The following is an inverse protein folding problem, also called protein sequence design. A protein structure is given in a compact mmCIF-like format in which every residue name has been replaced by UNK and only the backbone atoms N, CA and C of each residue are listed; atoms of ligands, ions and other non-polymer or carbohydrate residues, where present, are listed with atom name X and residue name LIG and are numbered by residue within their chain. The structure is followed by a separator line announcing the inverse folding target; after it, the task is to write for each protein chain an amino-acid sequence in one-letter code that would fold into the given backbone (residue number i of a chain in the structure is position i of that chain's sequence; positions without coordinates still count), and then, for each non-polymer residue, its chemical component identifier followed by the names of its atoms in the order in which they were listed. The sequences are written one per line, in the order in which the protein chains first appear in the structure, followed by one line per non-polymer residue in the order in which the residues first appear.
data_IF_445963432370
#
_entry.id   IF_445963432370
#
_cell.length_a   1.000
_cell.length_b   1.000
_cell.length_c   1.000
_cell.angle_alpha   90.00
_cell.angle_beta   90.00
_cell.angle_gamma   90.00
#
_symmetry.space_group_name_H-M   'P 1'
#
loop_
_entity.id
_entity.type
_entity.pdbx_description
1 polymer ?
#
# COMPACT_ATOMS: atom_id res chain seq x y z
N UNK A 1 -3.63 -1.87 -26.11
CA UNK A 1 -1.87 -1.43 -26.12
C UNK A 1 -1.55 0.42 -26.11
N UNK A 2 -2.40 0.82 -26.57
CA UNK A 2 -2.67 2.19 -26.63
C UNK A 2 -3.45 3.31 -26.00
N UNK A 3 -2.81 3.58 -24.58
CA UNK A 3 -4.09 4.64 -23.78
C UNK A 3 -3.14 4.68 -22.42
N UNK A 4 -1.67 4.79 -22.35
CA UNK A 4 -0.79 5.42 -21.61
C UNK A 4 0.06 6.32 -22.25
N UNK A 5 -0.81 7.55 -22.40
CA UNK A 5 0.29 8.76 -23.16
C UNK A 5 1.11 9.80 -22.47
N UNK A 6 1.70 10.26 -23.13
CA UNK A 6 3.23 10.41 -22.38
C UNK A 6 3.10 11.99 -21.27
N UNK A 7 2.14 12.25 -20.34
CA UNK A 7 2.01 12.63 -19.18
C UNK A 7 2.28 11.49 -17.91
N UNK A 8 3.34 11.91 -17.71
CA UNK A 8 3.93 11.19 -16.36
C UNK A 8 2.76 10.20 -15.89
N UNK A 9 2.44 9.06 -15.57
CA UNK A 9 1.18 8.87 -15.17
C UNK A 9 2.06 7.89 -13.62
N UNK A 10 1.78 8.10 -12.46
CA UNK A 10 1.92 7.58 -11.15
C UNK A 10 1.37 6.03 -10.98
N UNK A 11 1.66 4.86 -10.91
CA UNK A 11 1.13 3.64 -10.74
C UNK A 11 0.96 3.63 -8.85
N UNK A 12 0.09 3.20 -8.68
CA UNK A 12 -0.05 3.07 -7.11
C UNK A 12 -0.18 1.46 -6.67
N UNK A 13 0.49 1.00 -6.28
CA UNK A 13 0.36 -0.70 -5.75
C UNK A 13 -0.17 -0.68 -4.89
N UNK A 14 -1.48 -1.46 -4.32
CA UNK A 14 -2.06 -1.33 -3.05
C UNK A 14 -1.51 -2.48 -2.79
N UNK A 15 -1.01 -2.65 -1.18
CA UNK A 15 -0.35 -3.77 -0.78
C UNK A 15 -1.08 -3.60 0.59
N UNK A 16 -1.55 -5.05 1.12
CA UNK A 16 -1.50 -5.28 2.68
C UNK A 16 -1.63 -6.73 3.12
N UNK A 17 -2.30 -7.31 4.40
CA UNK A 17 -2.15 -8.49 4.96
C UNK A 17 -3.05 -9.60 5.08
N UNK A 18 -3.56 -10.89 5.39
CA UNK A 18 -3.80 -11.32 6.04
C UNK A 18 -3.92 -11.63 6.74
N UNK A 19 -4.38 -11.55 8.13
CA UNK A 19 -3.77 -11.79 9.54
C UNK A 19 -5.01 -11.74 10.44
N UNK A 20 -4.85 -11.61 11.85
CA UNK A 20 -5.67 -11.90 12.54
C UNK A 20 -5.29 -10.43 13.41
N UNK A 21 -6.65 -9.42 13.21
CA UNK A 21 -6.65 -8.35 14.42
C UNK A 21 -7.87 -8.56 15.47
N UNK A 22 -7.80 -9.52 15.83
CA UNK A 22 -8.37 -9.80 16.97
C UNK A 22 -9.80 -10.24 16.74
N UNK A 23 -10.56 -10.96 17.45
CA UNK A 23 -12.01 -11.21 17.17
C UNK A 23 -13.30 -9.96 16.92
N UNK A 24 -12.99 -9.22 16.22
CA UNK A 24 -13.94 -8.06 15.96
C UNK A 24 -13.76 -7.44 14.58
N UNK A 25 -12.34 -7.65 14.43
CA UNK A 25 -12.29 -7.34 13.01
C UNK A 25 -11.60 -8.08 11.68
N UNK A 26 -12.39 -8.26 10.53
CA UNK A 26 -11.82 -8.99 9.30
C UNK A 26 -10.38 -9.07 9.31
N UNK A 27 -10.21 -10.23 8.57
CA UNK A 27 -8.93 -10.94 8.37
C UNK A 27 -8.00 -9.96 6.93
N UNK A 28 -9.48 -9.50 6.42
CA UNK A 28 -8.48 -8.41 5.67
C UNK A 28 -8.78 -6.95 5.69
N UNK A 29 -8.35 -6.63 6.81
CA UNK A 29 -8.48 -5.15 7.76
C UNK A 29 -7.54 -4.21 6.45
N UNK A 30 -6.51 -4.95 6.52
CA UNK A 30 -5.36 -3.83 6.05
C UNK A 30 -5.75 -3.96 4.77
N UNK A 31 -6.68 -4.31 3.63
CA UNK A 31 -6.25 -4.28 2.30
C UNK A 31 -8.22 -3.46 2.22
N UNK A 32 -8.98 -3.78 3.20
CA UNK A 32 -9.77 -2.77 3.47
C UNK A 32 -9.33 -1.13 3.55
N UNK A 33 -8.78 -1.11 4.19
CA UNK A 33 -8.37 -0.20 4.68
C UNK A 33 -7.65 0.95 3.38
N UNK A 34 -6.59 0.20 2.67
CA UNK A 34 -5.93 0.75 2.02
C UNK A 34 -6.95 1.01 0.45
N UNK A 35 -8.66 -0.04 0.26
CA UNK A 35 -8.95 0.21 -0.46
C UNK A 35 -9.93 1.44 -0.38
N UNK A 36 -10.18 1.25 1.28
CA UNK A 36 -11.30 2.59 1.35
C UNK A 36 -10.21 4.29 1.61
N UNK A 37 -9.09 4.12 1.66
CA UNK A 37 -8.40 5.41 1.39
C UNK A 37 -8.42 5.67 0.14
N UNK A 38 -7.89 4.71 -1.23
CA UNK A 38 -7.73 5.13 -2.30
C UNK A 38 -9.22 5.76 -3.09
N UNK A 39 -10.13 5.26 -2.33
CA UNK A 39 -11.84 5.09 -2.84
C UNK A 39 -11.86 6.77 -2.37
N UNK A 40 -11.61 7.28 -1.58
CA UNK A 40 -11.97 8.67 -0.33
C UNK A 40 -11.41 9.70 -1.39
N UNK A 41 -9.45 9.29 -1.55
CA UNK A 41 -9.22 10.07 -2.27
C UNK A 41 -9.47 10.41 -3.73
N UNK A 42 -9.90 9.44 -4.69
CA UNK A 42 -10.51 9.12 -6.01
C UNK A 42 -11.84 10.34 -5.93
N UNK A 43 -12.51 10.09 -4.71
CA UNK A 43 -14.17 10.74 -4.50
C UNK A 43 -13.78 12.49 -4.57
N UNK A 44 -12.98 12.61 -3.66
CA UNK A 44 -12.84 13.87 -2.97
C UNK A 44 -11.94 14.87 -3.63
N UNK A 45 -10.84 14.20 -4.84
CA UNK A 45 -9.67 14.12 -5.56
C UNK A 45 -9.79 14.61 -6.60
N UNK A 46 -10.80 14.00 -7.11
CA UNK A 46 -11.26 13.33 -8.92
C UNK A 46 -10.95 14.65 -10.02
N UNK A 47 -11.28 15.70 -9.93
CA UNK A 47 -10.77 16.47 -10.42
C UNK A 47 -9.24 17.33 -11.38
N UNK A 48 -8.11 16.50 -9.58
CA UNK A 48 -7.24 16.87 -9.35
C UNK A 48 -6.25 16.10 -11.06
N UNK A 49 -5.46 16.63 -11.99
CA UNK A 49 -4.81 16.21 -12.87
C UNK A 49 -4.35 15.26 -12.57
N UNK A 50 -3.20 15.36 -11.26
CA UNK A 50 -2.26 13.71 -10.81
C UNK A 50 -3.14 13.01 -10.41
N UNK A 51 -4.07 12.90 -9.57
CA UNK A 51 -5.23 11.91 -9.00
C UNK A 51 -5.97 11.12 -10.41
N UNK A 52 -6.57 11.92 -11.49
CA UNK A 52 -7.08 11.52 -12.38
C UNK A 52 -5.93 10.54 -13.73
N UNK A 53 -4.64 11.30 -13.46
CA UNK A 53 -3.70 10.11 -14.06
C UNK A 53 -3.01 9.28 -13.75
N UNK A 54 -3.31 9.00 -11.85
CA UNK A 54 -2.88 7.88 -11.28
C UNK A 54 -3.58 6.16 -11.42
N UNK A 55 -2.87 5.49 -11.80
CA UNK A 55 -3.42 4.10 -12.17
C UNK A 55 -3.18 2.96 -11.19
N UNK A 56 -4.35 2.99 -10.26
CA UNK A 56 -4.02 2.11 -9.34
C UNK A 56 -4.18 0.28 -9.56
N UNK A 57 -3.48 0.00 -9.30
CA UNK A 57 -3.50 -1.67 -9.84
C UNK A 57 -3.77 -2.55 -8.72
N UNK A 58 -4.54 -3.59 -9.19
CA UNK A 58 -5.08 -4.37 -8.04
C UNK A 58 -4.39 -4.67 -6.55
N UNK A 59 -5.23 -4.48 -5.37
CA UNK A 59 -4.70 -4.62 -4.19
C UNK A 59 -4.25 -5.97 -4.42
N UNK A 60 -2.87 -6.13 -4.00
CA UNK A 60 -2.43 -7.56 -2.88
C UNK A 60 -2.31 -7.94 -2.01
N UNK A 61 -3.36 -8.30 -1.41
CA UNK A 61 -3.73 -8.75 0.26
C UNK A 61 -2.94 -10.06 0.84
N UNK A 62 -2.54 -10.75 0.19
CA UNK A 62 -1.32 -11.68 0.67
C UNK A 62 -0.54 -11.09 0.89
N UNK A 63 0.30 -10.92 2.63
CA UNK A 63 1.68 -10.52 3.08
C UNK A 63 2.26 -11.19 3.94
N UNK A 64 3.13 -10.60 4.69
CA UNK A 64 4.27 -11.26 5.46
C UNK A 64 3.34 -10.33 6.80
N UNK A 65 3.09 -11.75 7.60
CA UNK A 65 2.38 -11.70 9.09
C UNK A 65 2.82 -12.99 9.75
N UNK A 66 4.37 -12.90 9.35
CA UNK A 66 4.74 -14.35 10.07
C UNK A 66 4.72 -14.66 11.58
N UNK A 67 5.01 -13.72 12.33
CA UNK A 67 4.30 -13.52 13.70
C UNK A 67 2.87 -13.77 13.88
N UNK A 68 1.99 -13.94 13.22
CA UNK A 68 0.74 -14.18 13.35
C UNK A 68 0.27 -15.42 12.50
N UNK A 69 1.74 -16.60 11.86
CA UNK A 69 1.16 -18.02 11.60
C UNK A 69 0.52 -18.49 12.05
N UNK A 70 0.25 -18.75 13.80
CA UNK A 70 -0.03 -19.52 14.73
C UNK A 70 -1.96 -19.45 14.73
N UNK A 71 -2.25 -18.00 14.31
CA UNK A 71 -3.73 -17.94 14.04
C UNK A 71 -4.32 -18.38 13.08
N UNK A 72 -5.62 -19.14 13.22
CA UNK A 72 -6.65 -19.87 11.91
C UNK A 72 -7.07 -18.47 11.05
N UNK A 73 -6.53 -18.85 9.93
CA UNK A 73 -7.26 -17.84 8.91
C UNK A 73 -6.05 -16.56 8.28
N UNK A 74 -4.66 -16.94 9.50
CA UNK A 74 -4.12 -15.77 8.84
C UNK A 74 -2.70 -16.57 7.62
N UNK A 75 -3.04 -15.90 6.60
CA UNK A 75 -2.37 -16.21 5.14
C UNK A 75 -1.20 -15.23 4.61
N UNK A 76 0.07 -16.57 4.96
CA UNK A 76 1.45 -15.54 5.14
C UNK A 76 2.10 -15.92 3.89
N UNK A 77 3.34 -15.11 3.40
CA UNK A 77 4.28 -15.88 2.95
C UNK A 77 5.99 -15.05 3.28
N UNK A 78 6.66 -16.02 3.13
CA UNK A 78 8.15 -15.08 3.13
C UNK A 78 8.37 -13.63 2.81
N UNK A 79 9.33 -12.82 3.35
CA UNK A 79 9.61 -11.63 2.92
C UNK A 79 10.03 -11.66 1.98
N UNK A 80 11.01 -12.78 1.47
CA UNK A 80 11.55 -12.63 0.41
C UNK A 80 10.72 -13.51 -1.09
N UNK A 81 9.72 -14.18 -0.66
CA UNK A 81 8.58 -14.14 -1.90
C UNK A 81 7.73 -13.43 -1.98
N UNK A 82 7.19 -12.48 -0.82
CA UNK A 82 6.49 -11.06 -0.90
C UNK A 82 7.34 -10.19 -2.00
N UNK A 83 8.70 -9.75 -1.63
CA UNK A 83 9.48 -9.16 -2.58
C UNK A 83 9.71 -9.33 -3.58
N UNK A 84 9.92 -10.49 -4.14
CA UNK A 84 9.82 -11.26 -5.65
C UNK A 84 8.81 -10.79 -6.34
N UNK A 85 7.87 -11.27 -5.23
CA UNK A 85 6.52 -11.08 -6.32
C UNK A 85 6.09 -9.85 -6.57
N UNK A 86 6.11 -8.73 -5.50
CA UNK A 86 6.05 -7.25 -5.93
C UNK A 86 6.84 -6.92 -6.73
N UNK A 87 8.37 -7.26 -7.14
CA UNK A 87 9.03 -6.70 -7.72
C UNK A 87 8.78 -7.32 -9.12
N UNK A 88 8.35 -8.37 -9.75
CA UNK A 88 7.76 -8.84 -11.11
C UNK A 88 6.50 -8.23 -11.19
N UNK A 89 5.43 -8.34 -10.50
CA UNK A 89 4.29 -7.04 -10.41
C UNK A 89 5.02 -5.48 -10.85
N UNK A 90 5.33 -5.53 -10.47
CA UNK A 90 6.18 -3.76 -10.67
C UNK A 90 7.05 -3.78 -11.99
N UNK A 91 7.81 -4.92 -12.10
CA UNK A 91 8.44 -5.07 -13.58
C UNK A 91 7.42 -4.55 -14.74
N UNK A 92 6.19 -5.40 -14.17
CA UNK A 92 5.19 -5.49 -15.92
C UNK A 92 4.77 -4.14 -16.17
N UNK A 93 4.66 -3.47 -14.55
CA UNK A 93 4.09 -2.05 -14.62
C UNK A 93 5.12 -0.97 -15.53
N UNK A 94 6.25 -1.24 -15.04
CA UNK A 94 7.59 -0.69 -15.84
C UNK A 94 7.47 -1.14 -17.54
N UNK A 95 7.84 -2.44 -17.59
CA UNK A 95 7.14 -2.59 -19.21
C UNK A 95 6.09 -1.83 -19.97
N UNK A 96 4.99 -1.46 -19.11
CA UNK A 96 3.96 -0.96 -19.78
C UNK A 96 4.44 0.86 -20.50
N UNK A 97 5.89 1.21 -19.76
CA UNK A 97 5.69 2.59 -19.83
C UNK A 97 5.64 3.68 -18.24
N UNK A 98 5.36 3.21 -17.83
CA UNK A 98 5.63 3.37 -16.39
C UNK A 98 6.73 3.86 -15.88
N UNK A 99 7.05 5.05 -14.76
CA UNK A 99 8.62 5.43 -14.58
C UNK A 99 8.38 5.88 -12.71
N UNK A 100 7.42 6.54 -12.38
CA UNK A 100 6.64 6.42 -11.37
C UNK A 100 5.86 5.52 -10.63
N UNK A 101 6.42 4.98 -9.01
CA UNK A 101 5.13 3.66 -8.53
C UNK A 101 5.19 4.40 -7.13
N UNK A 102 3.98 4.50 -6.55
CA UNK A 102 3.74 4.55 -5.22
C UNK A 102 3.35 3.13 -4.35
N UNK A 103 3.53 2.55 -3.41
CA UNK A 103 3.43 1.50 -3.06
C UNK A 103 2.29 1.99 -1.63
N UNK A 104 1.27 1.77 -1.58
CA UNK A 104 0.60 2.03 -0.67
C UNK A 104 0.14 0.54 0.67
N UNK A 105 0.78 0.70 1.21
CA UNK A 105 0.73 -0.11 2.63
C UNK A 105 0.16 0.33 3.75
N UNK A 106 -1.00 -0.98 3.76
CA UNK A 106 -1.95 -0.92 4.88
C UNK A 106 -1.39 -2.00 6.26
N UNK A 107 -0.37 -2.12 6.32
CA UNK A 107 0.15 -3.43 7.10
C UNK A 107 1.63 -3.12 7.60
N UNK A 108 1.53 -2.66 9.28
CA UNK A 108 2.59 -2.41 9.68
C UNK A 108 3.86 -3.23 9.61
N UNK A 109 3.66 -4.69 9.54
CA UNK A 109 4.67 -5.57 9.23
C UNK A 109 5.63 -5.53 8.54
N UNK A 110 5.06 -5.13 6.80
CA UNK A 110 5.88 -4.90 5.63
C UNK A 110 6.86 -3.61 5.76
N UNK A 111 6.58 -2.69 6.33
CA UNK A 111 7.29 -1.54 6.36
C UNK A 111 8.82 -1.68 5.30
N UNK A 112 9.44 -2.66 6.41
CA UNK A 112 10.87 -2.80 5.63
C UNK A 112 10.84 -3.72 4.39
N UNK A 113 9.74 -4.32 3.93
CA UNK A 113 9.39 -5.57 2.98
C UNK A 113 9.47 -3.38 1.45
N UNK A 114 8.57 -2.83 1.64
CA UNK A 114 8.49 -1.69 0.65
C UNK A 114 9.87 -1.03 0.51
N UNK A 115 10.25 -0.88 1.68
CA UNK A 115 11.72 0.03 1.26
C UNK A 115 12.40 -0.66 0.77
N UNK A 116 12.50 -2.24 0.68
CA UNK A 116 13.22 -3.14 0.46
C UNK A 116 13.13 -2.84 -1.42
N UNK A 117 12.09 -3.19 -1.27
CA UNK A 117 11.01 -3.18 -3.28
C UNK A 117 11.10 -1.91 -3.86
N UNK A 118 11.18 -0.63 -2.90
CA UNK A 118 11.27 0.55 -3.37
C UNK A 118 12.88 0.93 -3.79
N UNK A 119 13.50 0.13 -3.12
CA UNK A 119 15.23 0.57 -3.37
C UNK A 119 15.24 -0.12 -4.35
N UNK A 120 14.81 -1.85 -5.13
CA UNK A 120 15.25 -2.36 -5.16
C UNK A 120 15.13 -2.15 -6.88
N UNK A 121 13.77 -1.72 -6.75
CA UNK A 121 13.00 -1.10 -8.41
C UNK A 121 13.89 0.50 -8.98
N UNK A 122 14.30 1.30 -7.70
CA UNK A 122 15.38 2.34 -8.06
C UNK A 122 16.17 2.30 -8.56
N UNK A 123 17.08 0.69 -7.48
CA UNK A 123 18.16 0.60 -8.87
C UNK A 123 18.79 -0.36 -9.79
N UNK A 124 17.59 -1.41 -9.80
CA UNK A 124 17.46 -2.08 -10.97
C UNK A 124 16.45 -1.55 -12.07
N UNK A 125 15.09 -0.80 -12.04
CA UNK A 125 14.62 -0.41 -12.93
C UNK A 125 14.49 1.07 -13.70
N UNK A 126 15.59 1.48 -12.41
CA UNK A 126 15.63 3.38 -12.98
C UNK A 126 14.52 3.88 -12.42
N UNK A 127 13.18 2.97 -12.12
CA UNK A 127 11.83 3.97 -11.43
C UNK A 127 12.09 4.58 -10.26
N UNK A 128 11.17 5.95 -10.21
CA UNK A 128 10.82 6.42 -9.43
C UNK A 128 9.26 5.88 -8.29
N UNK A 129 10.43 4.72 -6.96
CA UNK A 129 9.69 4.51 -6.41
C UNK A 129 9.30 4.71 -4.81
N UNK A 130 8.50 4.82 -4.47
CA UNK A 130 8.52 5.20 -3.20
C UNK A 130 6.95 4.77 -2.39
N UNK A 131 7.35 4.16 -0.81
CA UNK A 131 6.38 3.32 0.15
C UNK A 131 5.31 4.71 0.51
N UNK A 132 4.71 4.87 0.75
CA UNK A 132 3.71 5.03 1.51
C UNK A 132 2.80 4.51 2.88
N UNK A 133 2.97 4.53 4.27
CA UNK A 133 2.63 3.60 5.29
C UNK A 133 1.57 4.13 6.22
N UNK A 134 0.18 3.72 6.02
CA UNK A 134 -0.78 3.99 6.42
C UNK A 134 -0.58 4.69 8.06
N UNK A 135 -0.25 3.36 9.05
CA UNK A 135 0.05 3.66 10.51
C UNK A 135 0.59 4.58 10.52
N UNK A 136 1.53 5.44 9.49
CA UNK A 136 2.64 6.41 10.06
C UNK A 136 2.43 7.51 9.05
N UNK A 137 1.39 7.30 8.36
CA UNK A 137 0.42 8.75 7.81
C UNK A 137 0.06 10.13 8.68
N UNK A 138 -0.76 9.21 9.98
CA UNK A 138 -1.30 10.22 10.79
C UNK A 138 -0.05 11.00 11.32
N UNK A 139 -1.36 12.24 11.65
CA UNK A 139 -0.28 13.47 12.47
C UNK A 139 -0.91 13.10 14.00
N UNK A 140 0.48 12.54 15.11
CA UNK A 140 -0.22 12.42 16.44
C UNK A 140 -0.58 13.91 17.33
N UNK A 141 -0.63 14.72 16.63
CA UNK A 141 -1.40 16.11 17.56
C UNK A 141 -2.56 16.68 16.96
N UNK A 142 -2.98 15.25 15.71
CA UNK A 142 -4.10 15.02 15.30
C UNK A 142 -5.19 14.35 15.91
N UNK A 143 -4.67 13.53 16.32
CA UNK A 143 -5.47 12.56 17.76
C UNK A 143 -5.38 12.82 19.16
N UNK A 144 -4.81 13.84 19.79
CA UNK A 144 -5.23 14.16 20.69
C UNK A 144 -5.93 15.30 20.66
N UNK A 145 -6.87 15.83 19.96
CA UNK A 145 -7.59 17.54 19.75
C UNK A 145 -8.25 17.15 21.69
N UNK A 146 -7.93 18.24 22.38
CA UNK A 146 -8.63 19.02 23.50
C UNK A 146 -10.12 18.38 24.23
N UNK A 147 -10.72 18.23 22.56
CA UNK A 147 -12.09 17.54 22.72
C UNK A 147 -12.15 15.81 23.24
N UNK A 148 -11.09 15.04 23.02
CA UNK A 148 -10.96 14.15 23.27
C UNK A 148 -10.72 13.79 24.97
N UNK A 149 -9.54 14.90 25.49
CA UNK A 149 -9.07 14.55 26.70
C UNK A 149 -10.34 14.87 27.80
N UNK A 150 -11.22 15.34 27.58
CA UNK A 150 -13.04 15.47 28.37
C UNK A 150 -13.12 14.10 28.70
N UNK A 151 -12.79 13.15 28.25
CA UNK A 151 -13.26 11.47 28.95
C UNK A 151 -12.07 11.41 29.15
N UNK A 152 -11.73 11.59 30.47
CA UNK A 152 -11.13 10.43 31.78
C UNK A 152 -11.23 9.24 31.39
N UNK A 153 -10.38 8.12 31.22
CA UNK A 153 -9.98 6.80 31.30
C UNK A 153 -8.84 6.94 32.02
#
# INVERSE_FOLDING_TARGET
LQQVGDRLKTAILPVGAVESHGSHLALGTDSFLVEGVLKVLRDQHAEEDEVRRAVVLPTLSIGASTEHSSFCGTLTVSDSTLIDLWFQVCESVHRSGLRRLLVLNGHGGQTQNVEILCRRLRFELKMFAVGLNLQRAWNANELFRESLLKYDI
#
